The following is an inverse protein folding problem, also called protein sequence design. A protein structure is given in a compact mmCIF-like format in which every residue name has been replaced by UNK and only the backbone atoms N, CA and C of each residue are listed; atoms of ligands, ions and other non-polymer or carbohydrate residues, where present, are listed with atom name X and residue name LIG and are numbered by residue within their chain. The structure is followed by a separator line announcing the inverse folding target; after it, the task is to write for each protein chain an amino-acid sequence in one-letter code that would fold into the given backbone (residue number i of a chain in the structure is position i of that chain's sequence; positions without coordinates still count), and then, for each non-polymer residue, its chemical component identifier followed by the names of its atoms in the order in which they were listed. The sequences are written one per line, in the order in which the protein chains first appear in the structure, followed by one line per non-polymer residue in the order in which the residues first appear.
data_IF_032108442104
#
_entry.id   IF_032108442104
#
_cell.length_a   1.000
_cell.length_b   1.000
_cell.length_c   1.000
_cell.angle_alpha   90.00
_cell.angle_beta   90.00
_cell.angle_gamma   90.00
#
_symmetry.space_group_name_H-M   'P 1'
#
loop_
_entity.id
_entity.type
_entity.pdbx_description
1 polymer ?
#
# COMPACT_ATOMS: atom_id res chain seq x y z
N UNK A 1 -10.47 12.67 -1.42
CA UNK A 1 -11.33 13.72 -1.40
C UNK A 1 -10.87 14.22 -2.77
N UNK A 2 -10.36 15.34 -3.18
CA UNK A 2 -9.90 16.11 -4.01
C UNK A 2 -10.79 15.31 -5.75
N UNK A 3 -9.84 14.16 -5.72
CA UNK A 3 -10.01 13.64 -7.04
C UNK A 3 -10.26 12.06 -6.79
N UNK A 4 -10.46 11.54 -6.14
CA UNK A 4 -11.53 10.14 -5.64
C UNK A 4 -11.83 10.34 -4.22
N UNK A 5 -13.34 10.54 -4.38
CA UNK A 5 -14.65 11.04 -3.30
C UNK A 5 -14.99 9.93 -3.14
N UNK A 6 -14.60 8.79 -3.10
CA UNK A 6 -14.85 7.40 -2.54
C UNK A 6 -14.25 6.99 -1.49
N UNK A 7 -14.50 6.03 -0.83
CA UNK A 7 -13.79 5.86 0.88
C UNK A 7 -12.56 4.73 0.30
N UNK A 8 -12.07 5.46 1.53
CA UNK A 8 -10.36 5.04 1.45
C UNK A 8 -9.52 3.83 1.26
N UNK A 9 -10.31 2.77 1.47
CA UNK A 9 -9.62 1.13 1.46
C UNK A 9 -8.96 1.36 0.43
N UNK A 10 -9.82 1.24 -1.14
CA UNK A 10 -9.12 1.05 -1.84
C UNK A 10 -8.06 2.29 -2.44
N UNK A 11 -8.00 3.28 -1.85
CA UNK A 11 -6.89 4.07 -2.06
C UNK A 11 -5.43 3.68 -1.47
N UNK A 12 -5.67 2.77 -0.25
CA UNK A 12 -4.66 2.65 0.61
C UNK A 12 -4.19 1.13 0.11
N UNK A 13 -5.25 0.58 -0.43
CA UNK A 13 -5.00 -1.06 -0.74
C UNK A 13 -4.02 -0.73 -2.01
N UNK A 14 -4.26 0.50 -3.25
CA UNK A 14 -3.51 0.88 -4.42
C UNK A 14 -2.01 0.80 -3.92
N UNK A 15 -2.05 1.92 -3.07
CA UNK A 15 -0.73 2.66 -2.28
C UNK A 15 0.19 1.03 -1.72
N UNK A 16 -0.40 0.28 -1.05
CA UNK A 16 0.30 -1.12 -0.70
C UNK A 16 0.56 -1.80 -1.93
N UNK A 17 -0.48 -2.06 -2.66
CA UNK A 17 -0.11 -2.78 -3.55
C UNK A 17 1.18 -2.61 -4.76
N UNK A 18 1.33 -0.78 -4.74
CA UNK A 18 2.65 -0.38 -5.60
C UNK A 18 3.40 -0.51 -4.98
N UNK A 19 3.64 -0.69 -3.94
CA UNK A 19 5.17 -0.91 -3.19
C UNK A 19 5.65 -2.64 -2.85
N UNK A 20 4.76 -3.45 -3.27
CA UNK A 20 5.12 -4.60 -3.00
C UNK A 20 5.90 -5.73 -4.26
N UNK A 21 7.10 -5.81 -3.97
CA UNK A 21 8.28 -6.33 -4.72
C UNK A 21 7.97 -7.16 -5.71
N UNK A 22 7.50 -7.91 -4.70
CA UNK A 22 6.67 -9.53 -5.40
C UNK A 22 5.01 -9.64 -6.46
N UNK A 23 4.64 -8.48 -6.34
CA UNK A 23 3.18 -8.27 -7.24
C UNK A 23 3.76 -7.35 -8.47
N UNK A 24 4.94 -6.64 -8.40
CA UNK A 24 5.38 -5.66 -9.38
C UNK A 24 6.81 -6.23 -9.94
N UNK A 25 7.02 -5.99 -11.07
CA UNK A 25 8.45 -6.07 -11.47
C UNK A 25 9.61 -4.38 -10.90
N UNK A 26 8.93 -3.72 -10.77
CA UNK A 26 9.41 -2.14 -10.48
C UNK A 26 8.08 -1.76 -9.61
N UNK A 27 8.57 -1.06 -8.61
CA UNK A 27 7.81 -0.66 -7.27
C UNK A 27 7.97 0.64 -7.62
N UNK A 28 6.64 1.93 -7.62
CA UNK A 28 6.94 3.01 -7.66
C UNK A 28 6.60 3.86 -6.50
N UNK A 29 6.49 3.01 -4.91
CA UNK A 29 6.11 3.73 -3.78
C UNK A 29 6.88 2.77 -2.95
N UNK A 30 7.88 3.80 -2.21
CA UNK A 30 8.28 2.97 -0.77
C UNK A 30 7.55 2.99 0.11
N UNK A 31 7.45 2.29 0.75
CA UNK A 31 6.49 1.58 1.92
C UNK A 31 7.66 1.45 3.51
N UNK A 32 7.67 2.34 4.40
CA UNK A 32 8.08 1.80 5.48
C UNK A 32 6.93 1.35 6.50
N UNK A 33 7.06 0.12 7.37
CA UNK A 33 6.50 -0.54 7.98
C UNK A 33 5.82 -1.51 7.85
N UNK A 34 5.09 -2.33 8.05
CA UNK A 34 4.23 -3.47 7.93
C UNK A 34 3.95 -3.60 6.13
N UNK A 35 4.41 -4.23 5.54
CA UNK A 35 3.81 -3.82 4.20
C UNK A 35 3.08 -5.20 3.56
N UNK A 36 2.59 -6.02 4.41
CA UNK A 36 2.15 -7.39 4.34
C UNK A 36 3.26 -8.09 3.61
N UNK A 37 3.34 -9.68 3.51
CA UNK A 37 4.22 -10.66 3.07
C UNK A 37 3.36 -11.17 1.48
N UNK A 38 4.23 -11.95 1.17
CA UNK A 38 3.80 -12.86 -0.24
C UNK A 38 2.94 -14.09 0.89
N UNK A 39 3.18 -14.35 1.79
CA UNK A 39 2.68 -15.48 2.19
C UNK A 39 1.13 -15.47 3.02
N UNK A 40 0.86 -13.71 2.45
CA UNK A 40 -0.33 -13.68 2.53
C UNK A 40 -0.99 -12.71 3.72
N UNK A 41 0.00 -12.41 5.09
CA UNK A 41 -0.53 -11.39 5.43
C UNK A 41 -0.51 -9.87 4.83
N UNK A 42 -1.99 -9.41 6.01
CA UNK A 42 -2.06 -8.44 5.44
C UNK A 42 -0.93 -6.81 6.02
N UNK A 43 -1.21 -5.91 4.97
CA UNK A 43 -0.39 -4.56 5.47
C UNK A 43 -0.72 -4.18 6.78
N UNK A 44 -0.21 -3.18 7.75
CA UNK A 44 -0.40 -2.78 8.84
C UNK A 44 -1.33 -1.20 8.15
N UNK A 45 -2.39 -1.07 9.30
CA UNK A 45 -3.69 0.08 8.80
C UNK A 45 -2.32 1.77 8.51
N UNK A 46 -2.95 2.15 7.54
CA UNK A 46 -2.55 3.53 7.36
C UNK A 46 -1.20 4.18 8.04
N UNK A 47 -1.96 4.33 9.32
CA UNK A 47 -1.85 4.72 10.49
C UNK A 47 -0.08 4.66 10.91
N UNK A 48 0.20 3.39 10.63
CA UNK A 48 1.39 2.70 10.98
C UNK A 48 2.05 2.37 10.18
N UNK A 49 2.26 3.43 8.57
CA UNK A 49 2.79 2.98 7.73
C UNK A 49 3.38 4.46 7.38
N UNK A 50 4.85 4.40 6.65
CA UNK A 50 5.14 5.66 6.02
C UNK A 50 5.40 5.55 4.51
N UNK A 51 4.76 6.30 3.34
CA UNK A 51 5.34 6.37 2.02
C UNK A 51 5.93 7.37 1.84
N UNK A 52 6.54 7.37 0.67
CA UNK A 52 7.51 8.26 -0.15
C UNK A 52 7.07 8.03 -1.56
#
# INVERSE_FOLDING_TARGET
GKYHPHGDSPIYDAIIRMSQSWKNNWTTVSIHGNNGSVDGDNAAAMRYTETR
#
